data_IF_583377287739
#
_entry.id   IF_583377287739
#
_cell.length_a   1.000
_cell.length_b   1.000
_cell.length_c   1.000
_cell.angle_alpha   90.00
_cell.angle_beta   90.00
_cell.angle_gamma   90.00
#
_symmetry.space_group_name_H-M   'P 1'
#
loop_
_entity.id
_entity.type
_entity.pdbx_description
1 polymer ?
#
# COMPACT_ATOMS: atom_id res chain seq x y z
N UNK A 1 -0.87 16.05 18.60
CA UNK A 1 0.26 15.08 18.87
C UNK A 1 0.69 13.65 17.77
N UNK A 2 -0.14 13.00 17.15
CA UNK A 2 -0.05 11.95 16.65
C UNK A 2 0.59 12.29 15.20
N UNK A 3 0.15 13.23 14.26
CA UNK A 3 0.31 13.61 12.86
C UNK A 3 1.92 14.49 12.47
N UNK A 4 2.33 15.01 13.71
CA UNK A 4 3.77 15.33 13.57
C UNK A 4 4.86 14.08 13.74
N UNK A 5 4.30 12.98 14.79
CA UNK A 5 5.53 12.01 14.75
C UNK A 5 5.43 11.29 13.66
N UNK A 6 4.16 11.30 12.72
CA UNK A 6 4.12 9.90 12.10
C UNK A 6 4.85 11.13 10.50
N UNK A 7 4.84 12.83 10.60
CA UNK A 7 5.65 13.20 9.57
C UNK A 7 6.96 12.50 9.75
N UNK A 8 7.84 13.04 10.79
CA UNK A 8 9.06 12.75 11.29
C UNK A 8 9.04 11.23 10.72
N UNK A 9 8.32 9.96 10.79
CA UNK A 9 8.80 8.70 10.87
C UNK A 9 8.45 8.29 9.44
N UNK A 10 7.78 9.23 8.51
CA UNK A 10 7.75 9.12 7.13
C UNK A 10 8.83 9.66 6.53
N UNK A 11 9.85 10.63 6.82
CA UNK A 11 10.66 11.71 6.07
C UNK A 11 11.76 10.59 6.79
N UNK A 12 12.15 10.09 7.66
CA UNK A 12 13.31 9.02 8.21
C UNK A 12 12.81 7.73 7.35
N UNK A 13 12.00 7.52 7.25
CA UNK A 13 11.88 5.94 6.74
C UNK A 13 12.72 5.49 5.61
N UNK A 14 13.31 4.30 5.51
CA UNK A 14 13.32 3.20 3.94
C UNK A 14 12.35 2.94 2.97
N UNK A 15 12.53 2.87 2.43
CA UNK A 15 11.63 2.86 0.91
C UNK A 15 10.80 1.92 1.37
N UNK A 16 11.16 0.27 2.13
CA UNK A 16 11.02 -0.46 2.57
C UNK A 16 9.93 -0.82 3.47
N UNK A 17 10.11 0.49 4.29
CA UNK A 17 9.33 0.67 6.02
C UNK A 17 8.35 1.09 5.98
N UNK A 18 8.45 2.34 4.83
CA UNK A 18 7.21 3.43 4.59
C UNK A 18 6.06 2.67 5.04
N UNK A 19 5.70 1.91 3.80
CA UNK A 19 4.06 1.51 3.47
C UNK A 19 4.07 0.82 4.38
N UNK A 20 4.44 -0.10 5.41
CA UNK A 20 4.44 -0.63 6.62
C UNK A 20 3.87 0.34 7.55
N UNK A 21 4.42 1.16 8.01
CA UNK A 21 4.19 2.76 8.48
C UNK A 21 2.73 3.04 7.97
N UNK A 22 3.45 3.44 7.08
CA UNK A 22 1.21 4.10 6.60
C UNK A 22 0.44 2.68 6.79
N UNK A 23 0.40 1.71 6.06
CA UNK A 23 -0.49 0.67 6.20
C UNK A 23 -0.52 0.90 8.04
N UNK A 24 0.04 0.55 8.97
CA UNK A 24 0.27 0.68 10.30
C UNK A 24 -0.30 1.81 10.53
N UNK A 25 -0.21 2.95 10.10
CA UNK A 25 -1.20 4.00 10.53
C UNK A 25 -2.86 3.92 10.01
N UNK A 26 -2.75 3.65 8.82
CA UNK A 26 -4.27 3.86 8.68
C UNK A 26 -5.16 2.50 9.51
N UNK A 27 -4.53 1.17 9.52
CA UNK A 27 -5.07 0.11 10.44
C UNK A 27 -5.50 0.58 11.72
N UNK A 28 -4.77 1.75 12.65
CA UNK A 28 -4.80 2.20 13.66
C UNK A 28 -5.41 3.34 13.56
N UNK A 29 -5.90 3.87 12.94
CA UNK A 29 -6.48 5.07 12.57
C UNK A 29 -7.82 4.74 11.99
N UNK A 30 -8.36 3.91 11.38
CA UNK A 30 -10.09 2.79 11.28
C UNK A 30 -10.08 2.31 12.73
N UNK A 31 -9.43 1.93 13.19
CA UNK A 31 -9.93 0.84 14.77
C UNK A 31 -10.44 2.33 15.44
N UNK A 32 -9.48 3.59 15.28
CA UNK A 32 -10.17 4.83 16.30
C UNK A 32 -11.28 5.03 16.28
N UNK A 33 -11.69 5.29 15.02
CA UNK A 33 -12.72 6.61 14.69
C UNK A 33 -13.75 6.18 13.33
N UNK A 34 -14.83 5.71 14.23
CA UNK A 34 -16.06 5.59 13.17
C UNK A 34 -16.32 7.14 12.42
N UNK A 35 -15.85 7.45 11.49
CA UNK A 35 -16.47 8.71 10.48
C UNK A 35 -15.81 9.62 10.41
N UNK A 36 -14.33 10.00 10.86
CA UNK A 36 -13.51 10.97 10.59
C UNK A 36 -12.52 10.86 10.04
N UNK A 37 -12.25 9.58 9.46
CA UNK A 37 -10.49 9.03 8.65
C UNK A 37 -10.13 10.28 7.84
N UNK A 38 -11.07 10.53 6.52
CA UNK A 38 -11.12 11.60 5.53
C UNK A 38 -10.96 12.69 6.10
N UNK A 39 -10.65 13.25 7.18
CA UNK A 39 -10.56 14.36 7.79
C UNK A 39 -8.85 14.66 7.79
N UNK A 40 -8.29 13.23 8.46
CA UNK A 40 -7.14 13.11 9.06
C UNK A 40 -6.69 13.05 8.13
N UNK A 41 -6.53 12.31 6.87
CA UNK A 41 -6.05 12.46 5.73
C UNK A 41 -5.80 13.45 4.99
N UNK A 42 -6.83 14.50 5.11
CA UNK A 42 -6.87 15.73 3.99
C UNK A 42 -5.60 16.67 4.93
N UNK A 43 -5.76 16.65 6.13
CA UNK A 43 -4.88 17.48 7.25
C UNK A 43 -3.53 16.81 6.56
N UNK A 44 -3.48 15.74 7.18
CA UNK A 44 -1.75 15.02 6.73
C UNK A 44 -1.07 15.35 5.36
N UNK A 45 -2.13 15.06 4.48
CA UNK A 45 -1.93 15.57 2.74
C UNK A 45 -1.57 16.75 2.74
N UNK A 46 -2.65 17.87 2.98
CA UNK A 46 -2.24 19.34 3.01
C UNK A 46 -0.72 19.69 3.94
N UNK A 47 -0.91 19.19 4.88
CA UNK A 47 0.92 19.63 5.76
C UNK A 47 2.08 18.60 5.01
N UNK A 48 1.73 18.13 4.53
CA UNK A 48 2.94 17.13 3.45
C UNK A 48 3.11 17.76 2.36
N UNK A 49 2.02 18.15 1.93
CA UNK A 49 2.38 18.43 0.73
C UNK A 49 2.91 20.54 0.97
N UNK A 50 2.64 21.35 2.30
CA UNK A 50 3.36 22.51 2.50
C UNK A 50 4.76 22.14 2.68
N UNK A 51 5.23 21.31 3.00
CA UNK A 51 6.58 20.87 3.36
C UNK A 51 7.03 20.33 2.61
N UNK A 52 6.09 19.36 1.44
CA UNK A 52 7.10 19.52 0.05
C UNK A 52 7.53 20.75 -0.61
N UNK A 53 6.46 21.60 -0.84
CA UNK A 53 6.30 22.72 -1.69
C UNK A 53 6.95 23.93 -1.12
N UNK A 54 7.36 23.86 0.29
CA UNK A 54 7.90 25.11 1.25
C UNK A 54 8.91 25.04 1.50
N UNK A 55 9.46 23.93 1.71
CA UNK A 55 10.66 23.21 2.46
C UNK A 55 11.67 22.68 1.65
N UNK A 56 11.18 21.18 1.06
CA UNK A 56 12.25 19.99 0.60
C UNK A 56 12.60 20.82 -0.72
N UNK A 57 11.37 20.88 -1.69
CA UNK A 57 11.62 20.77 -3.09
C UNK A 57 12.30 21.92 -3.39
N UNK A 58 12.27 23.31 -2.54
CA UNK A 58 13.05 24.24 -3.10
C UNK A 58 14.81 23.86 -2.60
N UNK A 59 14.93 23.22 -1.22
CA UNK A 59 15.92 22.75 -0.84
C UNK A 59 16.87 22.02 -2.14
N UNK A 60 16.29 20.90 -2.14
CA UNK A 60 16.51 19.97 -3.73
C UNK A 60 16.98 20.80 -4.62
N UNK A 61 16.19 21.60 -5.18
CA UNK A 61 16.20 22.75 -6.12
C UNK A 61 17.72 23.73 -6.29
N UNK A 62 18.24 23.94 -5.03
CA UNK A 62 19.16 24.56 -4.59
C UNK A 62 20.43 23.44 -4.50
N UNK A 63 20.17 21.86 -4.72
CA UNK A 63 21.07 21.50 -4.79
C UNK A 63 21.73 21.10 -3.51
N UNK A 64 20.92 21.68 -2.23
CA UNK A 64 21.00 20.65 -1.03
C UNK A 64 20.82 19.42 -0.64
N UNK A 65 21.54 18.36 -0.81
CA UNK A 65 21.68 16.80 -0.53
C UNK A 65 21.15 16.28 0.81
N UNK A 66 21.78 16.81 1.57
CA UNK A 66 21.53 16.98 3.26
C UNK A 66 21.05 17.80 3.84
N UNK A 67 19.79 18.02 4.73
CA UNK A 67 19.31 18.59 5.38
C UNK A 67 19.19 18.34 7.02
N UNK A 68 19.45 18.73 8.08
CA UNK A 68 19.35 19.03 9.35
C UNK A 68 18.05 19.31 9.69
N UNK A 69 17.02 18.33 9.50
CA UNK A 69 15.20 18.55 10.41
C UNK A 69 15.14 18.45 11.59
N UNK A 70 14.30 18.85 12.40
CA UNK A 70 14.19 18.87 13.59
C UNK A 70 14.98 17.64 14.49
N UNK A 71 16.29 17.86 14.26
CA UNK A 71 17.83 17.65 14.85
C UNK A 71 17.75 15.89 13.47
N UNK A 72 17.42 15.61 13.01
CA UNK A 72 17.67 14.65 12.08
C UNK A 72 18.64 14.61 10.93
N UNK A 73 19.48 14.32 10.04
CA UNK A 73 19.93 14.47 9.20
C UNK A 73 18.89 13.30 8.13
N UNK A 74 18.86 14.55 6.79
CA UNK A 74 17.59 13.71 5.85
C UNK A 74 18.32 13.90 4.86
N UNK A 75 17.93 12.87 3.87
CA UNK A 75 18.44 12.98 2.36
C UNK A 75 17.26 13.65 1.62
N UNK A 76 17.58 14.72 1.02
CA UNK A 76 16.53 15.53 0.75
C UNK A 76 15.43 14.63 -0.27
N UNK A 77 16.35 14.37 -1.00
CA UNK A 77 15.75 13.69 -2.38
C UNK A 77 14.23 12.62 -1.92
N UNK A 78 15.40 11.76 -0.88
CA UNK A 78 14.63 10.67 -0.22
C UNK A 78 13.23 11.08 0.74
N UNK A 79 13.16 12.46 1.25
CA UNK A 79 12.09 12.22 2.00
C UNK A 79 11.31 13.53 0.84
N UNK A 80 11.69 13.78 -0.09
CA UNK A 80 10.53 14.05 -1.48
C UNK A 80 9.98 12.80 -1.68
N UNK A 81 10.31 11.80 -2.20
CA UNK A 81 10.01 10.67 -2.79
C UNK A 81 8.76 9.92 -1.26
N UNK A 82 9.54 9.94 -0.16
CA UNK A 82 8.55 9.41 0.83
C UNK A 82 7.25 10.20 1.20
N UNK A 83 7.47 11.64 0.94
CA UNK A 83 6.06 12.29 0.30
C UNK A 83 4.92 12.28 -0.29
N UNK A 84 5.83 11.79 -1.39
CA UNK A 84 4.80 11.80 -2.55
C UNK A 84 4.32 10.55 -2.58
N UNK A 85 5.09 9.26 -1.97
CA UNK A 85 4.10 7.93 -1.83
C UNK A 85 3.02 8.24 -0.81
N UNK A 86 3.48 8.63 0.60
CA UNK A 86 2.64 8.96 1.58
C UNK A 86 1.25 9.90 1.17
N UNK A 87 1.66 11.06 0.04
CA UNK A 87 0.59 11.67 -0.12
C UNK A 87 -0.61 11.27 -1.34
N UNK A 88 -0.03 10.04 -1.70
CA UNK A 88 -0.43 8.91 -2.72
C UNK A 88 -1.40 7.91 -2.05
N UNK A 89 -0.78 7.35 -0.84
CA UNK A 89 -1.44 6.03 0.11
C UNK A 89 -2.30 7.08 0.67
N UNK A 90 -2.72 7.88 0.84
CA UNK A 90 -3.83 8.60 1.62
C UNK A 90 -4.69 9.09 0.69
N UNK A 91 -4.69 9.92 -0.37
CA UNK A 91 -5.11 9.80 -1.37
C UNK A 91 -5.99 8.97 -2.23
N UNK A 92 -5.54 7.87 -1.87
CA UNK A 92 -6.05 6.23 -2.56
C UNK A 92 -5.59 5.01 -1.44
N UNK A 93 -5.98 5.58 -0.07
CA UNK A 93 -5.91 3.97 1.08
C UNK A 93 -6.37 2.82 -0.08
N UNK A 94 -5.08 2.17 0.85
CA UNK A 94 -5.25 0.45 -0.20
C UNK A 94 -6.89 0.08 0.51
N UNK A 95 -7.18 -0.77 -0.08
CA UNK A 95 -8.99 -1.29 0.55
C UNK A 95 -8.27 -2.35 1.79
N UNK A 96 -7.59 -2.00 2.57
CA UNK A 96 -6.98 -3.36 3.65
C UNK A 96 -8.57 -3.51 4.20
N UNK A 97 -8.82 -4.66 3.76
CA UNK A 97 -10.00 -5.01 4.30
C UNK A 97 -8.90 -6.07 5.48
N UNK A 98 -9.36 -5.79 6.47
CA UNK A 98 -8.22 -6.59 7.82
C UNK A 98 -9.18 -7.86 7.71
N UNK A 99 -8.43 -8.73 6.96
CA UNK A 99 -9.23 -10.09 6.65
C UNK A 99 -8.99 -10.83 7.99
N UNK A 100 -10.01 -11.03 9.08
CA UNK A 100 -10.05 -11.81 10.03
C UNK A 100 -10.27 -13.32 9.23
N UNK A 101 -8.75 -13.72 9.47
CA UNK A 101 -9.11 -15.12 8.67
C UNK A 101 -9.75 -16.52 9.02
N UNK A 102 -9.82 -16.16 10.40
CA UNK A 102 -10.94 -17.33 11.31
C UNK A 102 -12.02 -17.43 11.35
N UNK A 103 -12.62 -15.93 10.26
CA UNK A 103 -13.92 -15.81 10.63
C UNK A 103 -14.30 -16.20 8.86
N UNK A 104 -13.40 -16.60 8.08
CA UNK A 104 -13.76 -16.95 7.04
C UNK A 104 -13.73 -18.61 6.51
N UNK A 105 -14.57 -18.86 5.66
CA UNK A 105 -14.92 -19.79 5.13
C UNK A 105 -13.11 -20.86 4.94
N UNK A 106 -13.27 -22.11 5.02
CA UNK A 106 -11.81 -23.12 4.85
C UNK A 106 -11.53 -22.82 2.95
N UNK A 107 -12.83 -22.94 2.22
CA UNK A 107 -12.68 -22.80 1.22
C UNK A 107 -13.48 -21.49 0.30
N UNK A 108 -12.53 -20.35 0.10
CA UNK A 108 -13.10 -18.82 -0.51
C UNK A 108 -13.85 -19.41 -1.87
N UNK A 109 -14.69 -18.76 -2.46
CA UNK A 109 -15.53 -18.45 -3.45
C UNK A 109 -14.37 -17.32 -4.83
N UNK A 110 -14.62 -17.69 -5.69
CA UNK A 110 -14.55 -16.32 -6.11
C UNK A 110 -14.67 -15.03 -6.34
N UNK A 111 -16.41 -14.92 -5.72
CA UNK A 111 -17.05 -13.96 -4.88
C UNK A 111 -16.42 -13.06 -3.94
N UNK A 112 -15.79 -14.00 -3.10
CA UNK A 112 -14.98 -13.64 -2.11
C UNK A 112 -13.62 -13.26 -2.31
N UNK A 113 -12.95 -14.05 -2.85
CA UNK A 113 -12.03 -13.44 -3.37
C UNK A 113 -12.02 -11.76 -3.97
N UNK A 114 -12.73 -11.67 -4.75
CA UNK A 114 -13.22 -10.54 -5.40
C UNK A 114 -13.30 -9.45 -4.26
N UNK A 115 -14.28 -9.78 -2.96
CA UNK A 115 -14.01 -9.12 -1.58
C UNK A 115 -13.29 -8.33 -1.38
N UNK A 116 -12.66 -9.52 -0.99
CA UNK A 116 -10.93 -9.58 0.24
C UNK A 116 -10.24 -8.70 -1.15
N UNK A 117 -9.76 -8.88 -2.02
CA UNK A 117 -8.55 -8.46 -2.54
C UNK A 117 -8.93 -7.07 -3.11
N UNK A 118 -9.86 -6.99 -3.62
CA UNK A 118 -10.32 -6.09 -5.17
C UNK A 118 -10.26 -6.68 -6.68
N UNK A 119 -9.46 -8.19 -6.76
CA UNK A 119 -9.17 -7.94 -8.12
C UNK A 119 -10.38 -8.10 -8.96
N UNK A 120 -10.38 -8.16 -10.14
CA UNK A 120 -11.48 -8.69 -11.13
C UNK A 120 -11.74 -9.78 -10.92
N UNK A 121 -12.41 -10.60 -11.87
CA UNK A 121 -12.72 -11.89 -12.33
C UNK A 121 -11.63 -12.82 -13.01
N UNK A 122 -11.35 -11.21 -14.15
CA UNK A 122 -10.53 -11.58 -15.08
C UNK A 122 -9.35 -11.71 -14.57
N UNK A 123 -8.59 -10.92 -13.82
CA UNK A 123 -7.01 -10.58 -13.10
C UNK A 123 -6.74 -12.15 -12.20
N UNK A 124 -8.32 -12.82 -11.05
CA UNK A 124 -8.19 -14.44 -10.84
C UNK A 124 -7.93 -15.22 -11.46
N UNK A 125 -8.73 -15.22 -12.84
CA UNK A 125 -8.67 -16.23 -14.00
C UNK A 125 -6.96 -16.09 -14.85
N UNK A 126 -6.70 -14.79 -14.21
CA UNK A 126 -5.39 -14.90 -15.66
C UNK A 126 -3.87 -15.46 -14.39
N UNK A 127 -4.39 -14.94 -12.85
CA UNK A 127 -3.32 -15.47 -11.43
C UNK A 127 -3.45 -16.99 -11.73
N UNK A 128 -4.73 -17.55 -11.56
CA UNK A 128 -4.98 -19.25 -12.04
C UNK A 128 -4.01 -19.87 -13.40
N UNK A 129 -4.49 -19.06 -14.10
CA UNK A 129 -3.76 -19.50 -15.36
C UNK A 129 -2.25 -19.65 -15.10
N UNK A 130 -1.58 -18.38 -14.55
CA UNK A 130 -0.41 -18.65 -13.93
C UNK A 130 0.58 -19.08 -12.94
N UNK A 131 -0.33 -19.68 -11.97
CA UNK A 131 -0.15 -20.52 -10.86
C UNK A 131 0.14 -19.63 -9.31
N UNK A 132 -0.09 -18.29 -10.13
CA UNK A 132 0.40 -17.45 -9.18
C UNK A 132 -0.47 -17.25 -7.62
N UNK A 133 -1.44 -18.28 -7.97
CA UNK A 133 -2.21 -17.88 -6.47
C UNK A 133 -2.58 -19.47 -6.39
N UNK A 134 -2.76 -20.04 -5.37
CA UNK A 134 -3.17 -21.47 -4.66
C UNK A 134 -4.77 -20.86 -5.18
N UNK A 135 -5.21 -22.30 -5.98
CA UNK A 135 -6.52 -22.56 -5.52
C UNK A 135 -6.93 -24.25 -6.14
N UNK A 136 -8.29 -24.66 -6.26
CA UNK A 136 -8.43 -25.73 -6.73
C UNK A 136 -9.30 -25.77 -7.68
N UNK A 137 -9.08 -26.83 -8.45
CA UNK A 137 -10.39 -26.53 -9.79
C UNK A 137 -11.63 -27.68 -9.39
N UNK A 138 -11.32 -28.52 -8.90
CA UNK A 138 -12.05 -29.71 -8.94
C UNK A 138 -13.07 -29.79 -7.53
N UNK A 139 -14.56 -29.99 -7.57
CA UNK A 139 -15.35 -30.07 -8.36
C UNK A 139 -15.63 -28.44 -8.78
N UNK A 140 -15.65 -27.51 -8.51
CA UNK A 140 -15.07 -26.17 -8.52
C UNK A 140 -13.70 -25.61 -8.49
N UNK A 141 -13.78 -23.90 -8.82
CA UNK A 141 -12.66 -22.97 -8.34
C UNK A 141 -13.35 -22.78 -6.95
N UNK A 142 -11.79 -22.87 -6.52
CA UNK A 142 -12.10 -23.01 -4.92
C UNK A 142 -10.64 -22.04 -4.40
N UNK A 143 -10.53 -21.48 -3.82
CA UNK A 143 -9.46 -20.54 -2.75
C UNK A 143 -9.63 -21.45 -1.49
N UNK A 144 -8.39 -22.23 -0.90
CA UNK A 144 -8.20 -22.89 0.41
C UNK A 144 -7.48 -21.66 1.09
N UNK A 145 -8.27 -21.65 2.17
CA UNK A 145 -8.22 -20.43 2.83
C UNK A 145 -6.43 -20.08 3.56
N UNK A 146 -6.04 -21.67 4.19
CA UNK A 146 -4.73 -21.90 5.15
C UNK A 146 -3.78 -21.06 3.34
N UNK A 147 -3.85 -21.71 2.43
CA UNK A 147 -2.69 -21.99 1.77
C UNK A 147 -2.83 -20.29 0.91
N UNK A 148 -3.89 -19.39 0.72
CA UNK A 148 -4.41 -18.38 1.10
C UNK A 148 -3.50 -17.13 1.91
N UNK A 149 -3.83 -17.55 2.84
CA UNK A 149 -2.92 -16.85 4.53
C UNK A 149 -1.32 -16.81 3.88
N UNK A 150 -0.97 -18.27 3.74
CA UNK A 150 0.18 -17.79 3.32
C UNK A 150 1.00 -17.15 1.92
N UNK A 151 -0.08 -17.18 1.58
CA UNK A 151 0.42 -16.49 -0.22
C UNK A 151 0.88 -15.09 0.33
N UNK A 152 -1.00 -14.55 1.41
CA UNK A 152 -0.35 -13.60 1.51
C UNK A 152 0.39 -12.58 2.46
N UNK A 153 0.83 -13.49 3.48
CA UNK A 153 1.81 -13.67 4.43
C UNK A 153 3.27 -13.42 3.58
N UNK A 154 3.58 -14.67 2.98
CA UNK A 154 4.47 -14.13 1.92
C UNK A 154 4.87 -13.14 1.10
N UNK A 155 3.76 -12.20 0.66
CA UNK A 155 3.81 -11.11 -0.37
C UNK A 155 3.63 -9.88 0.54
N UNK A 156 3.55 -10.18 2.05
CA UNK A 156 3.59 -8.66 2.97
C UNK A 156 4.14 -7.28 2.34
N UNK A 157 5.28 -7.76 1.56
CA UNK A 157 5.97 -6.35 1.41
C UNK A 157 5.14 -5.09 0.30
N UNK A 158 3.98 -5.50 -0.29
CA UNK A 158 3.84 -4.24 -1.48
C UNK A 158 2.10 -4.88 -1.34
N UNK A 159 1.43 -3.46 -0.84
CA UNK A 159 0.47 -3.31 -1.12
C UNK A 159 -0.43 -3.60 -2.14
N UNK A 160 -1.91 -4.24 -1.53
CA UNK A 160 -2.35 -5.16 -3.06
C UNK A 160 -2.65 -4.23 -3.78
N UNK A 161 -3.22 -3.08 -3.70
CA UNK A 161 -3.52 -2.03 -5.12
C UNK A 161 -2.16 -2.09 -5.75
N UNK A 162 -0.68 -1.35 -5.17
CA UNK A 162 0.40 -1.53 -5.95
C UNK A 162 0.69 -3.05 -6.63
N UNK A 163 0.19 -4.05 -6.49
CA UNK A 163 0.53 -5.43 -7.10
C UNK A 163 -0.32 -5.50 -8.25
N UNK A 164 -1.01 -5.04 -8.00
CA UNK A 164 -2.04 -5.23 -9.56
C UNK A 164 -1.19 -3.95 -10.59
N UNK A 165 -0.98 -2.74 -10.16
CA UNK A 165 -0.57 -1.85 -11.47
C UNK A 165 1.19 -2.40 -11.52
N UNK A 166 2.27 -3.11 -11.11
CA UNK A 166 2.94 -3.93 -11.04
C UNK A 166 3.00 -5.28 -12.10
N UNK A 167 2.00 -5.86 -12.09
CA UNK A 167 1.97 -6.95 -12.84
C UNK A 167 1.17 -6.89 -13.81
N UNK A 168 0.18 -5.36 -13.74
CA UNK A 168 -0.55 -5.22 -15.02
C UNK A 168 0.24 -4.77 -15.93
N UNK A 169 0.99 -4.08 -15.93
CA UNK A 169 2.20 -3.01 -16.08
C UNK A 169 3.09 -3.84 -17.19
N UNK A 170 3.82 -5.34 -16.38
CA UNK A 170 4.86 -6.45 -16.52
C UNK A 170 3.95 -7.05 -17.39
N UNK A 171 1.93 -7.33 -17.76
CA UNK A 171 1.70 -8.21 -18.47
C UNK A 171 1.48 -7.26 -20.07
N UNK A 172 1.25 -6.09 -19.59
CA UNK A 172 0.79 -5.22 -21.06
C UNK A 172 2.44 -5.50 -22.16
N UNK A 173 3.63 -5.12 -20.79
CA UNK A 173 4.93 -4.76 -21.92
C UNK A 173 5.30 -6.25 -22.54
N UNK A 174 4.54 -7.78 -22.00
CA UNK A 174 5.22 -9.08 -22.52
C UNK A 174 4.20 -9.16 -23.54
N UNK A 175 3.16 -8.43 -23.91
CA UNK A 175 2.12 -8.75 -25.02
C UNK A 175 2.68 -8.02 -26.30
N UNK A 176 3.53 -6.09 -26.04
CA UNK A 176 3.86 -5.88 -26.92
C UNK A 176 5.48 -6.17 -27.79
N UNK A 177 5.70 -7.43 -27.31
CA UNK A 177 6.91 -7.89 -27.64
C UNK A 177 6.68 -9.46 -28.72
N UNK A 178 5.36 -9.64 -29.67
CA UNK A 178 5.10 -10.32 -30.22
C UNK A 178 4.78 -10.03 -31.70
#
# INVERSE_FOLDING_TARGET
METTTLKMDIYCAQTEELYALLTSFHAKTKKKQHGNIESIYMILIQELQNDYNNTFYPMYQLGTDIVNYSGKNLVVAEVLRNIQVAISFFKNPPTILSIHWDELPDLLTEEDMIQITGWSAATLATKRSRNEIPYTDKPIIAYPKDDLRKYFEMHKHLPMAMRTEEFDNKAHSMVRKK
#
